data_IF_659235301692
#
_entry.id   IF_659235301692
#
_cell.length_a   1.000
_cell.length_b   1.000
_cell.length_c   1.000
_cell.angle_alpha   90.00
_cell.angle_beta   90.00
_cell.angle_gamma   90.00
#
_symmetry.space_group_name_H-M   'P 1'
#
loop_
_entity.id
_entity.type
_entity.pdbx_description
1 polymer ?
#
# COMPACT_ATOMS: atom_id res chain seq x y z
N UNK A 1 3.78 15.60 -9.66
CA UNK A 1 2.32 15.53 -9.94
C UNK A 1 1.88 14.27 -9.97
N UNK A 2 1.34 13.86 -9.74
CA UNK A 2 0.09 12.84 -10.13
C UNK A 2 -0.96 13.12 -10.56
N UNK A 3 -1.63 12.62 -11.39
CA UNK A 3 -2.89 12.03 -11.82
C UNK A 3 -3.40 10.89 -10.85
N UNK A 4 -4.57 11.15 -10.08
CA UNK A 4 -5.10 9.86 -9.06
C UNK A 4 -6.52 9.32 -9.85
N UNK A 5 -6.71 8.08 -9.66
CA UNK A 5 -7.90 7.69 -10.67
C UNK A 5 -8.47 6.22 -9.63
N UNK A 6 -9.49 5.97 -9.40
CA UNK A 6 -10.11 4.60 -8.93
C UNK A 6 -9.26 3.10 -8.77
N UNK A 7 -8.78 3.24 -10.15
CA UNK A 7 -8.08 2.10 -10.37
C UNK A 7 -6.44 2.13 -9.40
N UNK A 8 -6.46 0.71 -8.78
CA UNK A 8 -5.09 0.58 -7.91
C UNK A 8 -3.49 1.48 -8.50
N UNK A 9 -3.17 1.31 -9.80
CA UNK A 9 -2.42 1.53 -10.41
C UNK A 9 -2.08 2.70 -10.68
N UNK A 10 -3.82 3.76 -11.01
CA UNK A 10 -3.49 5.01 -10.99
C UNK A 10 -3.77 5.57 -9.59
N UNK A 11 -3.57 5.10 -8.53
CA UNK A 11 -3.39 5.67 -6.67
C UNK A 11 -2.29 5.43 -6.21
N UNK A 12 -1.39 4.71 -6.89
CA UNK A 12 -0.20 4.21 -6.49
C UNK A 12 0.38 5.20 -6.08
N UNK A 13 1.19 6.56 -7.26
CA UNK A 13 1.53 7.47 -6.45
C UNK A 13 0.70 8.33 -5.56
N UNK A 14 -0.27 8.56 -5.31
CA UNK A 14 -1.33 9.50 -4.50
C UNK A 14 -0.65 8.75 -2.76
N UNK A 15 -0.84 7.19 -2.71
CA UNK A 15 -0.33 6.55 -1.89
C UNK A 15 1.02 6.99 -1.83
N UNK A 16 2.18 6.82 -2.44
CA UNK A 16 3.48 7.41 -2.53
C UNK A 16 3.74 8.77 -1.58
N UNK A 17 2.88 9.67 -2.70
CA UNK A 17 3.24 11.57 -2.26
C UNK A 17 2.60 11.07 -0.59
N UNK A 18 1.54 10.76 -0.37
CA UNK A 18 1.30 11.30 1.18
C UNK A 18 2.38 10.28 2.18
N UNK A 19 3.12 9.67 1.81
CA UNK A 19 3.58 8.60 2.80
C UNK A 19 5.50 9.18 2.78
N UNK A 20 5.29 10.28 1.57
CA UNK A 20 6.54 10.77 1.69
C UNK A 20 6.20 12.47 1.88
N UNK A 21 5.19 12.73 2.40
CA UNK A 21 4.58 14.08 3.38
C UNK A 21 4.46 15.39 2.38
N UNK A 22 4.46 14.79 0.82
CA UNK A 22 4.13 15.96 0.03
C UNK A 22 2.83 16.98 0.35
N UNK A 23 2.59 17.71 -0.31
CA UNK A 23 1.75 18.49 -1.03
C UNK A 23 0.37 18.15 -1.20
N UNK A 24 -0.62 18.01 -0.97
CA UNK A 24 -1.67 17.41 -1.54
C UNK A 24 -2.29 18.25 -2.45
N UNK A 25 -1.33 19.08 -3.39
CA UNK A 25 -1.67 20.11 -4.09
C UNK A 25 -0.65 19.17 -5.49
N UNK A 26 0.24 18.47 -5.05
CA UNK A 26 0.99 17.31 -6.01
C UNK A 26 0.42 16.49 -6.40
N UNK A 27 -1.29 15.82 -6.05
CA UNK A 27 -2.17 14.99 -6.31
C UNK A 27 -3.40 15.51 -7.01
N UNK A 28 -3.92 15.58 -8.60
CA UNK A 28 -4.48 15.86 -8.89
C UNK A 28 -6.05 14.91 -9.37
N UNK A 29 -7.10 15.12 -9.10
CA UNK A 29 -8.19 14.20 -9.20
C UNK A 29 -8.91 14.50 -10.62
N UNK A 30 -8.30 15.49 -11.80
CA UNK A 30 -8.83 15.21 -13.48
C UNK A 30 -8.02 16.45 -14.28
N UNK A 31 -8.21 15.85 -15.39
CA UNK A 31 -7.34 16.38 -16.38
C UNK A 31 -6.76 17.38 -16.17
N UNK A 32 -8.14 18.78 -16.10
CA UNK A 32 -7.77 20.61 -15.88
C UNK A 32 -6.99 20.71 -14.57
N UNK A 33 -7.30 19.90 -13.32
CA UNK A 33 -6.41 19.95 -12.48
C UNK A 33 -4.95 20.14 -12.29
N UNK A 34 -4.45 18.93 -13.00
CA UNK A 34 -3.57 18.28 -13.31
C UNK A 34 -2.81 19.22 -14.12
N UNK A 35 -3.32 19.76 -15.18
CA UNK A 35 -2.73 21.25 -16.08
C UNK A 35 -2.41 21.69 -15.37
N UNK A 36 -3.16 22.64 -14.40
CA UNK A 36 -2.61 23.82 -13.75
C UNK A 36 -1.98 23.28 -12.85
N UNK A 37 -1.65 22.21 -11.92
CA UNK A 37 -1.04 22.29 -10.80
C UNK A 37 0.58 22.16 -12.13
N UNK A 38 0.53 21.23 -12.86
CA UNK A 38 1.80 21.42 -13.64
C UNK A 38 2.20 22.83 -13.90
N UNK A 39 1.89 23.54 -14.61
CA UNK A 39 1.83 25.01 -14.96
C UNK A 39 2.39 25.35 -13.74
N UNK A 40 1.36 25.55 -12.36
CA UNK A 40 2.26 25.99 -11.35
C UNK A 40 3.71 25.96 -10.81
N UNK A 41 4.27 24.29 -10.80
CA UNK A 41 5.23 23.80 -10.47
C UNK A 41 6.12 24.48 -11.61
N UNK A 42 6.02 24.49 -12.69
CA UNK A 42 6.35 25.17 -13.55
C UNK A 42 7.14 26.46 -13.56
N UNK A 43 5.98 27.46 -13.40
CA UNK A 43 6.22 28.69 -13.20
C UNK A 43 6.57 29.25 -11.91
N UNK A 44 6.12 28.68 -10.66
CA UNK A 44 6.74 28.80 -9.63
C UNK A 44 8.23 28.14 -9.01
N UNK A 45 9.00 28.65 -9.62
CA UNK A 45 10.31 28.76 -9.23
C UNK A 45 10.30 28.49 -7.84
N UNK A 46 10.26 29.10 -6.97
CA UNK A 46 10.25 29.44 -5.37
C UNK A 46 9.40 27.67 -4.76
N UNK A 47 8.06 27.85 -4.80
CA UNK A 47 7.48 26.82 -4.64
C UNK A 47 8.29 25.60 -5.20
N UNK A 48 9.10 25.19 -6.59
CA UNK A 48 9.40 24.04 -6.66
C UNK A 48 11.09 23.32 -6.44
N UNK A 49 11.29 24.71 -6.30
CA UNK A 49 12.82 24.70 -5.42
C UNK A 49 12.45 23.95 -3.52
N UNK A 50 11.43 24.74 -3.09
CA UNK A 50 11.19 24.35 -2.14
C UNK A 50 10.51 22.51 -1.80
N UNK A 51 9.64 22.26 -2.65
CA UNK A 51 9.44 20.80 -2.49
C UNK A 51 10.93 20.25 -3.13
N UNK A 52 11.68 20.25 -3.92
CA UNK A 52 13.07 19.75 -4.03
C UNK A 52 13.59 19.47 -2.85
N UNK A 53 14.08 20.68 -1.92
CA UNK A 53 14.53 20.26 -0.76
C UNK A 53 13.82 19.53 0.35
N UNK A 54 11.95 19.84 0.48
CA UNK A 54 11.22 18.62 1.36
C UNK A 54 12.10 17.40 1.02
N UNK A 55 12.52 16.71 -0.16
CA UNK A 55 12.87 15.28 -0.83
C UNK A 55 13.85 14.72 -0.60
N UNK A 56 15.09 16.13 -0.43
CA UNK A 56 16.28 16.06 0.29
C UNK A 56 16.30 15.77 1.19
N UNK A 57 15.82 16.73 1.91
CA UNK A 57 16.24 16.53 3.47
C UNK A 57 15.38 15.24 4.61
N UNK A 58 14.43 14.66 3.75
CA UNK A 58 13.37 13.60 3.83
C UNK A 58 13.97 12.34 4.01
N UNK A 59 14.08 11.82 4.76
CA UNK A 59 14.79 10.11 5.16
C UNK A 59 13.28 9.05 4.43
N UNK A 60 13.60 8.90 2.97
CA UNK A 60 12.61 8.52 1.77
C UNK A 60 12.96 6.66 2.20
N UNK A 61 14.08 6.37 3.06
CA UNK A 61 14.22 4.81 3.22
C UNK A 61 13.83 4.27 4.08
N UNK A 62 13.55 5.44 5.27
CA UNK A 62 12.73 4.95 6.04
C UNK A 62 11.18 5.05 6.28
N UNK A 63 10.77 6.17 5.68
CA UNK A 63 9.24 6.77 5.15
C UNK A 63 9.13 5.38 4.16
N UNK A 64 9.78 4.69 3.11
CA UNK A 64 9.24 4.09 2.70
C UNK A 64 9.24 2.38 3.27
N UNK A 65 10.29 1.85 3.60
CA UNK A 65 10.91 0.53 4.21
C UNK A 65 10.88 0.24 5.81
N UNK A 66 10.69 1.04 6.45
CA UNK A 66 10.29 1.47 7.89
C UNK A 66 8.82 0.33 7.84
N UNK A 67 8.48 -0.17 8.37
CA UNK A 67 7.46 -1.26 8.47
C UNK A 67 7.17 -2.39 8.90
N UNK A 68 6.48 -3.43 8.99
CA UNK A 68 6.13 -4.68 9.65
C UNK A 68 5.66 -5.78 8.61
N UNK A 69 6.92 -6.29 7.86
CA UNK A 69 6.83 -7.19 7.16
C UNK A 69 6.12 -8.49 7.54
N UNK A 70 5.90 -9.31 9.18
CA UNK A 70 5.33 -9.61 9.48
C UNK A 70 4.49 -10.18 9.26
N UNK A 71 3.36 -9.03 8.84
CA UNK A 71 2.19 -8.81 9.21
C UNK A 71 1.40 -9.35 7.75
N UNK A 72 1.87 -9.11 7.18
CA UNK A 72 1.98 -10.18 5.87
C UNK A 72 1.63 -11.48 6.10
N UNK A 73 2.81 -11.99 7.04
CA UNK A 73 2.68 -13.69 6.97
C UNK A 73 1.69 -13.68 8.13
N UNK A 74 1.44 -13.39 9.26
CA UNK A 74 0.36 -13.22 10.12
C UNK A 74 -1.36 -13.66 9.18
N UNK A 75 -1.60 -12.76 8.31
CA UNK A 75 -2.88 -12.45 7.70
C UNK A 75 -2.71 -13.85 6.89
N UNK A 76 -1.87 -14.34 6.64
CA UNK A 76 -1.60 -15.73 5.61
C UNK A 76 -1.70 -16.60 6.37
N UNK A 77 -1.15 -16.80 7.38
CA UNK A 77 -1.24 -18.09 8.35
C UNK A 77 -2.76 -18.07 8.86
N UNK A 78 -3.24 -16.88 9.28
CA UNK A 78 -4.82 -17.00 9.90
C UNK A 78 -5.77 -17.01 8.58
N UNK A 79 -5.65 -16.72 7.56
CA UNK A 79 -6.69 -17.43 6.01
C UNK A 79 -6.62 -18.63 6.44
N UNK A 80 -4.83 -19.40 6.51
CA UNK A 80 -4.94 -21.14 6.42
C UNK A 80 -5.35 -21.37 7.47
N UNK A 81 -5.06 -21.24 8.64
CA UNK A 81 -6.09 -21.97 9.72
C UNK A 81 -7.61 -22.00 9.46
N UNK A 82 -7.96 -20.71 8.95
CA UNK A 82 -9.28 -20.60 8.99
C UNK A 82 -9.97 -21.69 7.64
N UNK A 83 -9.23 -22.15 6.55
CA UNK A 83 -9.53 -22.78 5.67
C UNK A 83 -8.64 -24.11 5.83
N UNK A 84 -8.15 -24.57 7.16
CA UNK A 84 -8.02 -26.44 7.00
C UNK A 84 -8.75 -27.46 6.45
N UNK A 85 -8.29 -27.90 4.91
CA UNK A 85 -9.11 -28.62 4.50
C UNK A 85 -9.42 -29.84 5.46
N UNK A 86 -10.66 -30.26 5.51
CA UNK A 86 -11.41 -31.50 6.47
C UNK A 86 -10.52 -32.85 6.38
N UNK A 87 -9.09 -33.42 6.80
CA UNK A 87 -8.53 -33.77 6.92
C UNK A 87 -8.56 -34.58 8.68
N UNK A 88 -8.40 -33.39 9.45
CA UNK A 88 -8.62 -34.18 10.50
C UNK A 88 -9.82 -34.58 10.84
N UNK A 89 -11.21 -34.55 9.87
CA UNK A 89 -12.29 -35.38 10.34
C UNK A 89 -12.30 -36.65 10.17
N UNK A 90 -11.48 -37.10 9.09
CA UNK A 90 -11.28 -38.61 8.81
C UNK A 90 -10.71 -39.24 10.16
N UNK A 91 -9.98 -38.56 10.41
CA UNK A 91 -8.98 -39.48 11.53
C UNK A 91 -9.93 -39.64 12.78
N UNK A 92 -10.96 -38.93 12.59
CA UNK A 92 -11.46 -39.33 13.85
C UNK A 92 -12.97 -40.91 13.89
N UNK A 93 -13.19 -40.34 12.48
CA UNK A 93 -13.75 -41.54 12.15
C UNK A 93 -12.81 -43.13 11.79
N UNK A 94 -11.84 -43.00 11.89
CA UNK A 94 -11.09 -44.75 11.68
C UNK A 94 -10.40 -45.10 12.62
N UNK A 95 -10.58 -44.20 14.07
CA UNK A 95 -10.01 -45.02 15.36
C UNK A 95 -11.35 -45.34 15.70
N UNK A 96 -12.59 -44.79 16.01
CA UNK A 96 -14.01 -45.56 16.39
C UNK A 96 -13.94 -47.21 15.78
N UNK A 97 -13.69 -47.34 14.72
CA UNK A 97 -14.03 -48.44 14.13
C UNK A 97 -13.04 -49.96 14.30
N UNK A 98 -11.84 -49.42 15.23
CA UNK A 98 -10.50 -50.06 15.70
C UNK A 98 -11.25 -51.04 16.65
N UNK A 99 -11.39 -50.08 17.50
CA UNK A 99 -11.43 -50.40 19.16
C UNK A 99 -13.12 -51.77 19.35
N UNK A 100 -14.10 -52.07 18.11
CA UNK A 100 -14.94 -52.40 18.16
C UNK A 100 -15.14 -54.01 17.77
N UNK A 101 -13.24 -54.72 17.47
CA UNK A 101 -12.98 -55.94 17.09
C UNK A 101 -12.83 -56.96 17.85
#
# INVERSE_FOLDING_TARGET
MCLTGPEVHSHIDEGLFRRLRLPEELIATGYEAYIRAVLRLVEEHEWREMLQHQLQDSDVEQVLFEGHPEKFADVISDVWQQHLPFDAASERVGTSQRLSS
#
